data_IF_691256780071
#
_entry.id   IF_691256780071
#
_cell.length_a   1.000
_cell.length_b   1.000
_cell.length_c   1.000
_cell.angle_alpha   90.00
_cell.angle_beta   90.00
_cell.angle_gamma   90.00
#
_symmetry.space_group_name_H-M   'P 1'
#
loop_
_entity.id
_entity.type
_entity.pdbx_description
1 polymer ?
#
# COMPACT_ATOMS: atom_id res chain seq x y z
N UNK A 1 -15.88 58.28 -20.38
CA UNK A 1 -14.58 57.68 -20.50
C UNK A 1 -14.03 56.25 -20.22
N UNK A 2 -15.72 55.51 -19.66
CA UNK A 2 -15.54 54.21 -19.59
C UNK A 2 -16.24 52.95 -21.19
N UNK A 3 -16.13 53.51 -22.11
CA UNK A 3 -16.71 53.19 -23.34
C UNK A 3 -15.62 52.22 -23.78
N UNK A 4 -14.70 53.27 -24.53
CA UNK A 4 -13.28 52.82 -25.28
C UNK A 4 -12.62 51.15 -25.32
N UNK A 5 -12.05 51.50 -24.18
CA UNK A 5 -11.58 50.10 -23.29
C UNK A 5 -12.25 49.05 -23.60
N UNK A 6 -13.58 49.11 -23.39
CA UNK A 6 -14.17 47.38 -23.43
C UNK A 6 -14.41 47.74 -24.80
N UNK A 7 -14.63 48.56 -25.69
CA UNK A 7 -14.33 48.10 -27.22
C UNK A 7 -13.13 47.37 -28.15
N UNK A 8 -12.43 47.88 -27.20
CA UNK A 8 -11.23 47.53 -27.74
C UNK A 8 -10.22 46.09 -27.31
N UNK A 9 -11.29 45.43 -26.03
CA UNK A 9 -11.11 44.61 -25.59
C UNK A 9 -11.93 42.92 -26.33
N UNK A 10 -13.43 43.49 -26.78
CA UNK A 10 -13.81 43.09 -27.47
C UNK A 10 -13.36 42.76 -28.98
N UNK A 11 -12.99 43.76 -29.33
CA UNK A 11 -12.19 43.49 -30.78
C UNK A 11 -11.14 42.51 -30.81
N UNK A 12 -10.22 42.40 -29.82
CA UNK A 12 -9.15 41.64 -29.74
C UNK A 12 -9.79 40.09 -29.52
N UNK A 13 -10.35 39.85 -28.78
CA UNK A 13 -10.93 38.74 -28.04
C UNK A 13 -11.95 38.03 -28.90
N UNK A 14 -12.87 38.69 -29.59
CA UNK A 14 -13.83 37.93 -30.84
C UNK A 14 -13.10 37.40 -31.94
N UNK A 15 -12.06 38.22 -33.20
CA UNK A 15 -11.24 37.38 -34.04
C UNK A 15 -10.70 35.98 -33.09
N UNK A 16 -9.80 36.35 -32.26
CA UNK A 16 -9.15 35.43 -31.49
C UNK A 16 -9.99 33.97 -31.30
N UNK A 17 -10.92 34.46 -30.45
CA UNK A 17 -11.80 32.97 -30.31
C UNK A 17 -12.77 32.49 -31.21
N UNK A 18 -12.86 33.51 -32.99
CA UNK A 18 -13.81 32.91 -33.93
C UNK A 18 -12.70 32.00 -34.73
N UNK A 19 -11.34 32.58 -34.40
CA UNK A 19 -10.25 31.81 -35.19
C UNK A 19 -9.98 30.53 -34.35
N UNK A 20 -10.03 30.63 -33.35
CA UNK A 20 -9.72 29.34 -32.35
C UNK A 20 -10.95 28.15 -32.11
N UNK A 21 -11.98 28.32 -32.74
CA UNK A 21 -13.42 27.78 -32.38
C UNK A 21 -12.91 26.30 -32.68
N UNK A 22 -12.53 25.68 -33.41
CA UNK A 22 -12.56 24.31 -33.74
C UNK A 22 -11.63 23.59 -32.63
N UNK A 23 -9.87 24.63 -32.09
CA UNK A 23 -9.53 23.75 -30.86
C UNK A 23 -9.97 24.43 -29.60
N UNK A 24 -11.64 25.43 -29.26
CA UNK A 24 -11.97 25.21 -28.25
C UNK A 24 -12.59 23.97 -28.36
N UNK A 25 -13.56 23.73 -29.03
CA UNK A 25 -14.38 22.69 -29.06
C UNK A 25 -13.36 21.24 -29.02
N UNK A 26 -12.40 20.91 -29.96
CA UNK A 26 -11.65 19.85 -29.45
C UNK A 26 -11.17 19.59 -27.76
N UNK A 27 -10.74 20.78 -27.26
CA UNK A 27 -10.57 21.13 -25.81
C UNK A 27 -11.54 20.71 -25.25
N UNK A 28 -12.67 21.43 -25.24
CA UNK A 28 -13.95 20.66 -24.99
C UNK A 28 -14.58 19.53 -24.58
N UNK A 29 -13.97 18.54 -25.51
CA UNK A 29 -14.42 16.83 -25.85
C UNK A 29 -13.10 16.75 -25.29
N UNK A 30 -12.16 17.07 -25.15
CA UNK A 30 -11.14 16.46 -24.62
C UNK A 30 -11.29 16.76 -22.62
N UNK A 31 -11.52 17.18 -22.38
CA UNK A 31 -12.39 17.71 -21.11
C UNK A 31 -13.64 16.78 -20.51
N UNK A 32 -14.65 16.90 -22.00
CA UNK A 32 -15.80 16.10 -21.69
C UNK A 32 -15.19 14.68 -21.22
N UNK A 33 -14.30 13.73 -22.25
CA UNK A 33 -13.83 12.45 -22.24
C UNK A 33 -13.33 12.27 -20.68
N UNK A 34 -12.17 13.02 -20.42
CA UNK A 34 -11.66 13.14 -19.29
C UNK A 34 -12.53 12.85 -18.02
N UNK A 35 -13.94 13.42 -18.04
CA UNK A 35 -14.22 13.26 -17.07
C UNK A 35 -16.03 12.56 -17.13
N UNK A 36 -16.04 11.83 -18.37
CA UNK A 36 -17.16 10.40 -18.27
C UNK A 36 -16.79 9.26 -17.21
N UNK A 37 -17.41 9.32 -16.70
CA UNK A 37 -17.54 8.00 -15.71
C UNK A 37 -18.41 6.92 -16.51
N UNK A 38 -17.23 5.83 -16.64
CA UNK A 38 -17.98 4.29 -17.19
C UNK A 38 -18.66 3.95 -16.13
N UNK A 39 -19.48 3.01 -16.62
CA UNK A 39 -20.27 1.83 -15.37
C UNK A 39 -19.45 1.05 -15.21
N UNK A 40 -20.04 0.38 -13.86
CA UNK A 40 -18.45 -0.32 -12.91
C UNK A 40 -18.37 -1.84 -13.40
N UNK A 41 -19.25 -2.51 -14.56
CA UNK A 41 -18.18 -3.82 -14.77
C UNK A 41 -16.84 -3.71 -15.64
N UNK A 42 -16.40 -2.44 -16.46
CA UNK A 42 -15.40 -2.78 -17.07
C UNK A 42 -14.54 -1.30 -16.49
N UNK A 43 -14.87 -0.56 -15.02
CA UNK A 43 -14.11 0.86 -14.51
C UNK A 43 -13.08 0.27 -14.48
N UNK A 44 -11.94 -0.31 -13.52
CA UNK A 44 -11.24 -0.89 -13.66
C UNK A 44 -9.48 -0.23 -14.22
N UNK A 45 -9.75 -1.30 -15.34
CA UNK A 45 -8.97 -0.54 -16.66
C UNK A 45 -9.32 0.22 -17.87
N UNK A 46 -10.61 1.15 -17.74
CA UNK A 46 -11.04 1.43 -19.25
C UNK A 46 -11.01 2.88 -18.56
N UNK A 47 -11.50 3.58 -17.40
CA UNK A 47 -11.93 4.48 -16.84
C UNK A 47 -9.82 5.50 -17.26
N UNK A 48 -8.79 4.83 -16.47
CA UNK A 48 -7.37 5.77 -16.61
C UNK A 48 -7.53 5.53 -17.64
N UNK A 49 -7.72 4.41 -18.85
CA UNK A 49 -6.81 4.84 -20.28
C UNK A 49 -7.89 6.00 -20.82
N UNK A 50 -9.38 6.36 -20.23
CA UNK A 50 -10.05 6.81 -21.53
C UNK A 50 -9.65 8.51 -20.72
N UNK A 51 -9.60 8.43 -19.43
CA UNK A 51 -9.12 9.72 -18.42
C UNK A 51 -8.05 10.12 -19.46
N UNK A 52 -6.81 9.46 -19.29
CA UNK A 52 -5.52 9.91 -19.58
C UNK A 52 -6.01 10.30 -21.15
N UNK A 53 -6.36 10.08 -22.28
CA UNK A 53 -6.45 10.03 -23.64
C UNK A 53 -7.11 11.63 -23.79
N UNK A 54 -8.41 11.77 -22.76
CA UNK A 54 -9.05 12.95 -22.68
C UNK A 54 -8.11 14.13 -22.06
N UNK A 55 -7.26 13.79 -21.59
CA UNK A 55 -6.48 15.02 -20.86
C UNK A 55 -5.73 15.40 -21.57
N UNK A 56 -4.16 14.19 -22.53
CA UNK A 56 -4.04 14.36 -23.50
C UNK A 56 -4.48 15.08 -24.65
N UNK A 57 -5.64 15.25 -25.43
CA UNK A 57 -6.59 15.66 -26.35
C UNK A 57 -6.57 17.06 -25.67
N UNK A 58 -6.82 17.40 -24.47
CA UNK A 58 -7.07 18.93 -23.80
C UNK A 58 -5.84 19.64 -23.56
N UNK A 59 -5.08 18.44 -23.09
CA UNK A 59 -3.45 19.59 -23.37
C UNK A 59 -2.96 19.99 -24.87
N UNK A 60 -2.62 18.96 -25.86
CA UNK A 60 -2.57 19.52 -27.12
C UNK A 60 -3.31 20.62 -27.61
N UNK A 61 -4.84 20.69 -27.44
CA UNK A 61 -5.71 21.69 -27.94
C UNK A 61 -5.49 23.23 -26.56
N UNK A 62 -5.14 22.71 -25.94
CA UNK A 62 -4.98 23.81 -24.57
C UNK A 62 -3.65 24.52 -25.43
N UNK A 63 -2.54 23.52 -25.43
CA UNK A 63 -1.19 24.00 -25.83
C UNK A 63 -1.90 25.54 -27.05
N UNK A 64 -2.79 24.65 -28.10
CA UNK A 64 -2.46 25.71 -29.25
C UNK A 64 -3.21 26.92 -28.82
N UNK A 65 -4.63 26.70 -28.32
CA UNK A 65 -4.97 28.46 -27.56
C UNK A 65 -4.13 29.06 -27.12
N UNK A 66 -3.57 28.32 -26.26
CA UNK A 66 -2.66 29.21 -25.13
C UNK A 66 -1.50 30.21 -26.01
N UNK A 67 -0.94 29.26 -26.78
CA UNK A 67 0.25 29.59 -27.84
C UNK A 67 -0.02 30.32 -29.02
N UNK A 68 -1.10 30.57 -28.93
CA UNK A 68 -1.71 31.75 -30.14
C UNK A 68 -2.99 33.25 -29.42
N UNK A 69 -3.05 32.91 -27.90
CA UNK A 69 -3.00 34.46 -27.40
C UNK A 69 -2.51 35.81 -28.05
N UNK A 70 -3.00 36.67 -28.32
CA UNK A 70 -2.71 37.48 -28.89
C UNK A 70 -2.17 38.79 -27.81
N UNK A 71 -1.12 37.99 -27.14
CA UNK A 71 0.16 38.30 -25.98
C UNK A 71 1.49 38.00 -26.85
N UNK A 72 2.09 38.42 -25.64
CA UNK A 72 3.48 37.92 -25.91
C UNK A 72 4.14 37.07 -26.47
N UNK A 73 3.96 36.36 -27.39
CA UNK A 73 4.36 34.79 -28.21
C UNK A 73 5.14 33.74 -27.23
N UNK A 74 6.89 34.84 -26.65
CA UNK A 74 7.77 33.86 -26.06
C UNK A 74 6.99 33.71 -24.74
N UNK A 75 5.94 34.46 -24.28
CA UNK A 75 5.65 33.77 -22.83
C UNK A 75 4.50 32.86 -22.87
N UNK A 76 3.56 33.41 -23.89
CA UNK A 76 2.43 32.36 -24.36
C UNK A 76 2.76 30.86 -24.77
N UNK A 77 3.81 31.28 -25.35
CA UNK A 77 4.65 29.51 -25.71
C UNK A 77 4.88 28.67 -24.40
N UNK A 78 5.60 29.50 -23.35
CA UNK A 78 6.18 28.83 -22.16
C UNK A 78 5.18 28.50 -21.52
N UNK A 79 4.15 29.42 -21.42
CA UNK A 79 2.79 28.47 -20.38
C UNK A 79 1.90 27.77 -21.20
N UNK A 80 2.17 27.73 -22.56
CA UNK A 80 1.29 26.52 -23.12
C UNK A 80 1.90 25.51 -23.09
N UNK A 81 3.48 25.21 -23.00
CA UNK A 81 4.40 24.03 -22.76
C UNK A 81 3.89 23.81 -21.50
N UNK A 82 4.13 24.45 -20.81
CA UNK A 82 3.81 24.38 -19.21
C UNK A 82 2.27 23.60 -19.12
N UNK A 83 1.59 24.00 -19.45
CA UNK A 83 -0.06 23.59 -19.16
C UNK A 83 0.08 21.82 -19.96
N UNK A 84 0.79 22.03 -21.45
CA UNK A 84 0.65 20.27 -21.90
C UNK A 84 1.68 19.64 -20.96
N UNK A 85 2.58 19.82 -20.53
CA UNK A 85 3.41 18.87 -19.67
C UNK A 85 2.38 18.69 -18.63
N UNK A 86 2.03 20.07 -18.01
CA UNK A 86 1.16 19.28 -16.53
C UNK A 86 -0.14 18.57 -16.90
N UNK A 87 -1.09 18.65 -17.94
CA UNK A 87 -1.54 17.93 -18.70
C UNK A 87 -1.14 16.29 -18.75
N UNK A 88 -0.11 15.98 -19.59
CA UNK A 88 0.99 14.87 -19.88
C UNK A 88 1.11 14.18 -18.46
N UNK A 89 1.54 15.06 -17.57
CA UNK A 89 1.87 14.25 -16.13
C UNK A 89 0.54 13.93 -15.86
N UNK A 90 -0.69 14.21 -15.82
CA UNK A 90 -1.76 14.13 -15.42
C UNK A 90 -2.59 12.86 -15.90
N UNK A 91 -1.81 12.29 -17.32
CA UNK A 91 -2.25 11.60 -17.66
C UNK A 91 -1.65 10.43 -18.05
N UNK A 92 -0.45 10.41 -17.68
CA UNK A 92 0.61 9.61 -17.32
C UNK A 92 0.35 9.19 -16.02
N UNK A 93 0.45 9.70 -14.65
CA UNK A 93 -0.18 9.42 -12.98
C UNK A 93 -1.47 8.61 -13.35
N UNK A 94 -2.47 9.27 -13.87
CA UNK A 94 -3.68 8.03 -14.66
C UNK A 94 -3.57 6.94 -14.67
N UNK A 95 -2.85 6.78 -15.75
CA UNK A 95 -2.23 5.14 -16.84
C UNK A 95 -1.09 5.05 -15.73
N UNK A 96 -0.60 5.26 -14.58
CA UNK A 96 0.24 4.68 -13.81
C UNK A 96 -0.59 4.09 -13.26
N UNK A 97 -1.86 3.93 -12.81
CA UNK A 97 -2.47 3.43 -11.67
C UNK A 97 -3.24 2.19 -12.49
N UNK A 98 -2.64 1.47 -13.59
CA UNK A 98 -2.85 0.34 -14.21
C UNK A 98 -2.10 -0.48 -14.32
N UNK A 99 -0.67 0.05 -13.60
CA UNK A 99 0.50 -0.80 -13.68
C UNK A 99 1.00 -1.33 -12.23
N UNK A 100 1.47 -1.73 -11.93
CA UNK A 100 1.89 -2.25 -10.51
C UNK A 100 3.54 -1.92 -10.72
N UNK A 101 4.08 -1.65 -11.82
CA UNK A 101 5.59 -1.59 -11.80
C UNK A 101 6.32 -0.34 -10.69
N UNK A 102 7.53 -0.86 -10.50
CA UNK A 102 8.24 0.53 -9.23
C UNK A 102 7.99 1.82 -10.19
N UNK A 103 8.30 1.68 -11.13
CA UNK A 103 8.48 2.92 -12.40
C UNK A 103 6.69 3.62 -11.89
N UNK A 104 5.39 2.83 -12.22
CA UNK A 104 3.98 3.25 -12.12
C UNK A 104 4.26 3.87 -10.62
N UNK A 105 4.10 3.20 -9.63
CA UNK A 105 4.47 3.27 -8.20
C UNK A 105 5.33 4.48 -7.82
N UNK A 106 6.22 4.72 -8.64
CA UNK A 106 7.19 6.07 -8.17
C UNK A 106 6.54 7.21 -8.91
N UNK A 107 5.74 7.06 -10.58
CA UNK A 107 5.15 8.42 -10.69
C UNK A 107 3.98 8.55 -10.08
N UNK A 108 2.86 7.76 -9.49
CA UNK A 108 1.97 7.86 -8.86
C UNK A 108 2.46 8.90 -7.72
N UNK A 109 3.42 8.44 -6.58
CA UNK A 109 3.46 8.80 -5.65
C UNK A 109 4.14 10.14 -5.57
N UNK A 110 4.77 10.55 -6.53
CA UNK A 110 5.67 11.89 -6.89
C UNK A 110 4.94 12.57 -7.96
N UNK A 111 3.57 12.22 -7.88
CA UNK A 111 2.91 13.33 -8.88
C UNK A 111 2.85 14.87 -8.00
N UNK A 112 2.90 14.96 -6.27
CA UNK A 112 2.93 16.37 -6.18
C UNK A 112 4.11 17.16 -6.45
N UNK A 113 5.12 16.61 -6.18
CA UNK A 113 6.71 16.94 -6.57
C UNK A 113 6.71 17.20 -7.94
N UNK A 114 6.25 16.45 -9.19
CA UNK A 114 6.15 17.02 -10.64
C UNK A 114 5.80 17.92 -10.91
N UNK A 115 3.92 18.09 -10.36
CA UNK A 115 3.39 19.13 -10.64
C UNK A 115 3.69 20.70 -9.90
N UNK A 116 4.47 20.24 -9.03
CA UNK A 116 4.77 21.90 -7.96
C UNK A 116 6.55 22.47 -8.54
N UNK A 117 7.37 20.76 -9.02
CA UNK A 117 8.58 21.10 -9.54
C UNK A 117 7.89 22.02 -11.29
N UNK A 118 7.07 21.40 -11.62
CA UNK A 118 7.02 21.88 -13.23
C UNK A 118 6.65 23.32 -12.85
N UNK A 119 5.40 24.00 -11.65
CA UNK A 119 5.31 25.57 -12.09
C UNK A 119 6.24 26.25 -11.24
N UNK A 120 6.86 25.82 -10.62
CA UNK A 120 8.28 26.59 -10.13
C UNK A 120 8.92 26.40 -11.48
N UNK A 121 9.90 25.76 -12.15
CA UNK A 121 10.29 25.56 -13.72
C UNK A 121 9.48 26.80 -14.21
N UNK A 122 8.05 27.04 -14.71
CA UNK A 122 7.73 27.79 -15.50
C UNK A 122 7.85 29.28 -15.31
N UNK A 123 7.29 29.35 -13.70
CA UNK A 123 7.83 30.53 -12.76
C UNK A 123 8.92 31.22 -13.23
N UNK A 124 10.13 30.43 -13.13
CA UNK A 124 11.30 30.50 -13.05
C UNK A 124 11.65 31.04 -14.63
N UNK A 125 11.29 30.06 -15.66
CA UNK A 125 11.60 30.84 -17.15
C UNK A 125 10.72 32.08 -17.68
N UNK A 126 9.85 32.48 -16.91
CA UNK A 126 8.69 33.20 -17.02
C UNK A 126 9.24 34.51 -16.20
N UNK A 127 9.16 34.59 -14.96
CA UNK A 127 9.10 36.10 -14.24
C UNK A 127 10.90 35.88 -13.59
N UNK A 128 11.57 35.33 -13.52
CA UNK A 128 12.80 34.97 -12.82
C UNK A 128 13.99 35.35 -13.84
N UNK A 129 14.22 33.81 -14.67
CA UNK A 129 15.11 34.13 -16.20
C UNK A 129 15.16 35.43 -16.25
N UNK A 130 14.21 35.98 -16.94
CA UNK A 130 14.25 37.33 -17.89
C UNK A 130 15.20 38.44 -17.12
N UNK A 131 14.74 38.49 -15.91
CA UNK A 131 15.44 39.54 -15.05
C UNK A 131 16.67 39.14 -14.19
N UNK A 132 17.49 38.19 -14.48
CA UNK A 132 18.59 37.90 -14.78
C UNK A 132 19.96 37.50 -15.40
N UNK A 133 19.24 37.58 -16.66
CA UNK A 133 19.76 37.35 -18.21
C UNK A 133 21.15 38.08 -18.39
N UNK A 134 21.29 38.93 -18.10
CA UNK A 134 22.21 40.03 -17.86
C UNK A 134 24.26 39.23 -16.96
N UNK A 135 23.19 38.30 -15.93
CA UNK A 135 24.25 37.98 -15.46
C UNK A 135 24.35 36.21 -15.87
N UNK A 136 25.06 35.84 -16.86
CA UNK A 136 24.97 34.63 -17.17
C UNK A 136 25.55 33.42 -16.55
N UNK A 137 26.60 33.60 -15.53
CA UNK A 137 26.49 32.74 -14.27
C UNK A 137 25.73 32.67 -13.36
N UNK A 138 25.01 33.96 -12.77
CA UNK A 138 23.31 33.17 -12.26
C UNK A 138 22.71 32.57 -12.66
N UNK A 139 22.62 32.79 -13.74
CA UNK A 139 21.53 31.46 -14.90
C UNK A 139 21.77 30.46 -15.26
N UNK A 140 23.11 30.17 -15.32
CA UNK A 140 23.55 28.73 -15.30
C UNK A 140 23.59 27.99 -13.62
N UNK A 141 23.69 29.13 -12.98
CA UNK A 141 23.71 28.40 -11.19
C UNK A 141 22.29 28.34 -10.89
N UNK A 142 21.38 28.79 -11.46
CA UNK A 142 20.03 28.90 -10.82
C UNK A 142 19.18 27.05 -11.64
N UNK A 143 20.01 27.31 -12.86
CA UNK A 143 19.34 26.34 -14.07
C UNK A 143 19.94 25.34 -13.47
N UNK A 144 21.64 24.72 -12.88
CA UNK A 144 22.00 23.80 -12.13
C UNK A 144 21.46 23.57 -11.12
N UNK A 145 20.89 24.31 -9.80
CA UNK A 145 20.15 23.80 -8.92
C UNK A 145 18.87 23.84 -9.16
N UNK A 146 18.43 23.73 -10.16
CA UNK A 146 16.84 23.19 -10.16
C UNK A 146 17.08 21.86 -10.92
N UNK A 147 17.99 21.64 -11.98
CA UNK A 147 18.06 20.33 -12.52
C UNK A 147 18.99 19.44 -10.82
N UNK A 148 19.40 20.21 -10.11
CA UNK A 148 20.58 19.17 -8.90
C UNK A 148 19.15 19.09 -7.97
N UNK A 149 17.98 19.79 -7.71
CA UNK A 149 16.78 19.31 -7.19
C UNK A 149 16.10 17.83 -7.15
N UNK A 150 15.79 18.03 -8.56
CA UNK A 150 14.89 17.48 -9.46
C UNK A 150 15.69 15.80 -9.36
N UNK A 151 17.40 16.10 -9.75
CA UNK A 151 18.08 14.40 -9.66
C UNK A 151 18.41 13.92 -8.07
N UNK A 152 18.09 15.12 -7.74
CA UNK A 152 18.48 14.80 -6.29
C UNK A 152 17.07 13.89 -5.12
N UNK A 153 15.83 14.35 -5.92
CA UNK A 153 14.90 14.09 -5.24
C UNK A 153 14.43 12.51 -5.95
N UNK A 154 15.17 12.52 -7.26
CA UNK A 154 14.37 11.68 -8.53
C UNK A 154 15.48 9.94 -8.06
N UNK A 155 16.98 10.26 -7.41
CA UNK A 155 17.90 9.45 -6.67
C UNK A 155 17.23 8.94 -5.46
N UNK A 156 17.02 9.69 -4.48
CA UNK A 156 16.77 9.47 -3.52
C UNK A 156 15.17 8.45 -3.28
N UNK A 157 14.37 9.02 -4.34
CA UNK A 157 12.82 7.89 -4.77
C UNK A 157 13.01 6.72 -5.03
N UNK A 158 13.91 7.03 -6.81
CA UNK A 158 14.41 5.27 -7.08
C UNK A 158 15.60 4.60 -5.85
N UNK A 159 16.29 5.01 -5.35
CA UNK A 159 16.94 4.14 -4.27
C UNK A 159 15.98 3.67 -3.19
N UNK A 160 14.75 4.19 -2.31
CA UNK A 160 13.57 3.95 -1.71
C UNK A 160 13.10 2.74 -2.37
N UNK A 161 12.74 2.77 -3.71
CA UNK A 161 11.37 1.88 -4.43
C UNK A 161 12.86 0.35 -4.14
N UNK A 162 13.53 0.73 -4.56
CA UNK A 162 14.83 -0.43 -4.65
C UNK A 162 14.90 -1.27 -3.38
N UNK A 163 15.04 -0.56 -1.86
CA UNK A 163 15.05 -1.29 -0.41
C UNK A 163 13.83 -1.57 -0.08
N UNK A 164 12.53 -1.22 -0.67
CA UNK A 164 11.24 -1.46 0.15
C UNK A 164 10.66 -3.08 -0.37
N UNK A 165 10.77 -3.22 -1.33
CA UNK A 165 10.91 -4.89 -2.03
C UNK A 165 11.63 -5.80 -1.36
N UNK A 166 12.78 -5.52 -0.56
CA UNK A 166 13.73 -6.50 0.22
C UNK A 166 12.88 -6.30 1.44
N UNK A 167 12.33 -5.53 2.24
CA UNK A 167 11.96 -5.01 3.25
C UNK A 167 10.33 -5.76 3.28
N UNK A 168 9.58 -5.44 2.14
CA UNK A 168 8.01 -5.65 2.34
C UNK A 168 8.47 -7.52 2.46
N UNK A 169 9.37 -8.24 1.21
CA UNK A 169 9.28 -9.62 1.43
C UNK A 169 9.22 -9.98 2.95
N UNK A 170 11.00 -9.69 3.88
CA UNK A 170 10.71 -10.07 5.08
C UNK A 170 10.01 -9.85 6.23
N UNK A 171 9.05 -8.77 5.97
CA UNK A 171 8.03 -8.03 7.13
C UNK A 171 6.76 -8.98 6.60
N UNK A 172 6.20 -9.36 5.40
CA UNK A 172 5.12 -10.65 4.99
C UNK A 172 5.81 -11.68 5.76
N UNK A 173 6.82 -12.22 5.57
CA UNK A 173 7.28 -13.61 5.85
C UNK A 173 7.16 -13.49 7.60
N UNK A 174 7.90 -12.42 8.23
CA UNK A 174 7.56 -13.00 10.10
C UNK A 174 6.04 -12.50 10.43
N UNK A 175 5.49 -11.81 9.92
CA UNK A 175 4.04 -11.93 9.95
C UNK A 175 2.91 -13.34 10.23
N UNK A 176 2.93 -13.74 9.10
CA UNK A 176 2.67 -15.27 8.62
C UNK A 176 3.24 -16.05 9.53
N UNK A 177 4.71 -16.05 10.21
CA UNK A 177 5.22 -16.93 11.41
C UNK A 177 4.42 -17.00 12.52
N UNK A 178 4.05 -15.39 12.70
CA UNK A 178 3.50 -14.96 14.03
C UNK A 178 2.22 -15.47 14.06
N UNK A 179 1.67 -15.11 13.20
CA UNK A 179 -0.14 -15.59 13.40
C UNK A 179 -0.27 -17.50 13.72
N UNK A 180 0.64 -18.24 12.88
CA UNK A 180 0.90 -19.69 12.91
C UNK A 180 1.31 -20.31 14.20
N UNK A 181 2.36 -19.16 14.76
CA UNK A 181 2.28 -19.63 16.33
C UNK A 181 0.90 -18.99 17.38
N UNK A 182 0.52 -18.05 17.36
CA UNK A 182 -0.74 -17.49 17.91
C UNK A 182 -1.74 -18.69 17.93
N UNK A 183 -2.03 -18.94 16.74
CA UNK A 183 -3.26 -20.61 16.38
C UNK A 183 -2.59 -21.73 17.52
N UNK A 184 -1.34 -21.92 17.05
CA UNK A 184 -0.86 -23.40 17.56
C UNK A 184 -1.21 -23.09 19.40
N UNK A 185 -0.96 -21.74 19.76
CA UNK A 185 -1.20 -21.91 21.39
C UNK A 185 -2.50 -21.62 21.70
N UNK A 186 -3.16 -21.34 20.57
CA UNK A 186 -4.76 -21.52 21.07
C UNK A 186 -5.21 -22.41 21.15
N UNK A 187 -4.60 -23.29 20.13
CA UNK A 187 -5.47 -24.62 20.09
C UNK A 187 -4.42 -25.88 21.43
N UNK A 188 -3.67 -25.42 22.13
CA UNK A 188 -3.19 -25.73 22.62
C UNK A 188 -3.82 -25.79 24.38
N UNK A 189 -4.43 -24.26 24.58
CA UNK A 189 -4.83 -23.83 25.83
C UNK A 189 -6.00 -24.65 26.00
N UNK A 190 -6.61 -24.80 24.93
CA UNK A 190 -8.02 -25.14 24.95
C UNK A 190 -8.06 -27.08 24.71
N UNK A 191 -6.96 -27.58 24.09
CA UNK A 191 -6.78 -29.17 24.05
C UNK A 191 -6.21 -29.24 25.74
N UNK A 192 -5.50 -28.08 26.62
CA UNK A 192 -5.26 -28.29 28.03
C UNK A 192 -6.86 -28.71 29.08
N UNK A 193 -7.43 -27.42 28.52
CA UNK A 193 -8.62 -27.77 29.08
C UNK A 193 -9.63 -28.50 28.96
N UNK A 194 -9.59 -28.85 27.90
CA UNK A 194 -10.85 -30.44 27.52
C UNK A 194 -10.06 -31.32 28.60
N UNK A 195 -8.64 -31.55 28.04
CA UNK A 195 -8.20 -32.72 29.49
C UNK A 195 -8.11 -32.65 30.49
N UNK A 196 -8.52 -31.65 31.35
CA UNK A 196 -8.64 -30.74 32.80
C UNK A 196 -10.12 -31.35 33.44
N UNK A 197 -10.66 -30.96 32.33
CA UNK A 197 -12.08 -30.73 32.91
C UNK A 197 -13.13 -31.45 32.12
N UNK A 198 -12.80 -32.72 30.83
CA UNK A 198 -13.39 -33.48 30.72
C UNK A 198 -12.55 -34.91 30.66
N UNK A 199 -11.30 -34.78 30.61
CA UNK A 199 -10.74 -36.25 30.14
C UNK A 199 -10.34 -36.20 29.63
N UNK A 200 -10.81 -35.69 28.08
CA UNK A 200 -10.41 -35.97 26.81
C UNK A 200 -8.64 -35.77 26.22
N UNK A 201 -7.84 -37.00 25.83
CA UNK A 201 -6.75 -36.99 25.50
C UNK A 201 -6.46 -36.93 24.28
N UNK A 202 -7.32 -36.88 23.46
CA UNK A 202 -6.85 -37.11 22.00
C UNK A 202 -7.14 -35.51 21.62
N UNK A 203 -7.73 -34.58 21.97
CA UNK A 203 -6.87 -33.30 21.22
C UNK A 203 -5.35 -32.39 22.02
N UNK A 204 -5.28 -33.53 22.86
CA UNK A 204 -3.60 -32.86 23.53
C UNK A 204 -2.98 -33.93 23.04
N UNK A 205 -2.44 -34.93 22.84
CA UNK A 205 -1.93 -35.83 22.47
C UNK A 205 -2.00 -35.39 20.83
N UNK A 206 -3.30 -34.89 19.94
CA UNK A 206 -2.74 -34.57 18.87
C UNK A 206 -2.07 -33.15 18.28
N UNK A 207 -2.55 -32.38 19.26
CA UNK A 207 -1.83 -30.81 19.48
C UNK A 207 -0.03 -30.83 19.88
N UNK A 208 0.17 -31.65 21.27
CA UNK A 208 1.24 -31.65 21.56
C UNK A 208 2.26 -32.35 20.48
N UNK A 209 1.68 -33.36 19.69
CA UNK A 209 2.75 -34.02 18.48
C UNK A 209 2.85 -33.19 17.46
N UNK A 210 1.76 -32.57 17.19
CA UNK A 210 2.38 -31.87 16.39
C UNK A 210 2.98 -30.19 16.78
N UNK A 211 3.26 -29.70 17.71
CA UNK A 211 4.05 -28.90 18.26
C UNK A 211 5.47 -29.37 18.25
N UNK A 212 5.45 -30.48 18.60
CA UNK A 212 6.99 -31.23 19.19
C UNK A 212 7.40 -31.77 17.44
N UNK A 213 7.02 -32.19 16.59
CA UNK A 213 7.00 -32.37 15.18
C UNK A 213 7.50 -30.68 15.24
N UNK A 214 6.88 -29.74 14.82
CA UNK A 214 7.24 -28.88 14.17
C UNK A 214 8.39 -27.59 14.66
N UNK A 215 9.14 -28.42 16.24
CA UNK A 215 9.99 -28.03 16.78
C UNK A 215 11.54 -28.88 16.34
N UNK A 216 11.14 -29.95 15.56
CA UNK A 216 11.94 -31.04 14.92
C UNK A 216 12.59 -32.07 16.07
N UNK A 217 11.34 -32.31 16.75
CA UNK A 217 11.70 -33.62 17.69
C UNK A 217 11.22 -35.15 16.62
N UNK A 218 12.35 -35.72 17.08
CA UNK A 218 11.68 -37.46 16.66
C UNK A 218 11.25 -37.76 17.20
N UNK A 219 9.95 -38.69 16.77
CA UNK A 219 9.08 -39.22 17.15
C UNK A 219 9.20 -40.43 18.45
N UNK A 220 10.44 -41.37 18.42
CA UNK A 220 10.60 -42.10 19.62
C UNK A 220 10.69 -40.84 20.66
N UNK A 221 11.08 -39.95 20.73
CA UNK A 221 11.07 -39.01 21.86
C UNK A 221 10.03 -38.60 22.41
N UNK A 222 8.93 -37.84 21.18
CA UNK A 222 7.09 -37.52 21.25
C UNK A 222 6.79 -38.40 21.71
N UNK A 223 7.06 -39.71 21.37
CA UNK A 223 6.41 -41.43 22.54
C UNK A 223 7.09 -40.99 23.68
N UNK A 224 8.08 -40.66 23.48
CA UNK A 224 8.70 -41.12 25.56
C UNK A 224 7.62 -39.67 26.04
N UNK A 225 7.53 -39.09 25.70
CA UNK A 225 6.95 -37.26 26.55
C UNK A 225 5.53 -38.08 26.50
N UNK A 226 4.84 -38.08 25.61
CA UNK A 226 3.32 -38.05 25.68
C UNK A 226 3.22 -39.53 26.55
N UNK A 227 3.88 -40.25 26.47
CA UNK A 227 3.52 -42.27 26.97
C UNK A 227 2.88 -42.10 28.74
N UNK A 228 2.90 -41.25 29.46
CA UNK A 228 2.19 -40.31 30.55
C UNK A 228 1.27 -40.41 30.29
N UNK A 229 0.93 -39.51 29.31
CA UNK A 229 -0.82 -38.94 29.01
C UNK A 229 -1.91 -40.41 28.32
N UNK A 230 -0.96 -40.94 27.82
CA UNK A 230 -1.31 -42.27 26.97
C UNK A 230 -1.81 -43.40 28.18
N UNK A 231 -1.15 -43.68 29.23
CA UNK A 231 -1.19 -44.73 29.92
C UNK A 231 -2.20 -44.10 31.44
N UNK A 232 -2.16 -43.07 31.35
CA UNK A 232 -3.07 -42.69 32.24
C UNK A 232 -4.72 -42.76 32.34
N UNK A 233 -5.45 -43.75 33.23
CA UNK A 233 -6.61 -44.09 33.05
C UNK A 233 -7.24 -43.37 34.36
N UNK A 234 -8.55 -42.52 33.82
CA UNK A 234 -9.26 -41.86 35.34
C UNK A 234 -9.62 -42.78 36.03
N UNK A 235 -10.09 -42.97 37.49
CA UNK A 235 -10.92 -43.30 38.51
C UNK A 235 -12.29 -43.73 37.51
N UNK A 236 -12.78 -45.26 37.38
CA UNK A 236 -14.06 -45.19 37.17
C UNK A 236 -15.42 -45.21 38.23
N UNK A 237 -16.63 -44.34 37.60
CA UNK A 237 -17.40 -43.87 38.89
C UNK A 237 -18.18 -45.34 39.06
N UNK A 238 -18.63 -45.45 40.60
CA UNK A 238 -19.27 -46.97 40.91
C UNK A 238 -20.68 -46.52 40.04
N UNK A 239 -21.17 -47.67 39.60
CA UNK A 239 -22.86 -47.44 39.32
C UNK A 239 -23.66 -47.25 40.17
N UNK A 240 -23.34 -47.72 41.67
CA UNK A 240 -23.88 -46.53 42.59
C UNK A 240 -23.50 -45.90 43.78
N UNK A 241 -22.98 -44.33 43.28
CA UNK A 241 -22.54 -44.00 43.93
C UNK A 241 -23.41 -42.74 44.52
N UNK A 242 -23.76 -42.19 45.39
CA UNK A 242 -23.93 -40.72 45.87
C UNK A 242 -23.76 -39.60 45.57
N UNK A 243 -24.26 -38.86 45.38
CA UNK A 243 -23.69 -37.13 44.75
C UNK A 243 -22.27 -36.59 45.58
N UNK A 244 -21.95 -36.84 46.47
CA UNK A 244 -20.85 -36.29 47.31
C UNK A 244 -19.64 -37.30 46.99
N UNK A 245 -19.60 -38.55 46.60
CA UNK A 245 -18.85 -39.35 46.72
C UNK A 245 -18.50 -39.20 44.65
N UNK A 246 -19.38 -39.25 43.84
CA UNK A 246 -19.03 -38.65 42.33
C UNK A 246 -18.07 -37.41 42.52
N UNK A 247 -18.78 -36.34 42.81
CA UNK A 247 -18.13 -34.87 43.19
C UNK A 247 -16.68 -35.80 43.99
N UNK A 248 -16.17 -36.09 44.81
CA UNK A 248 -14.99 -36.16 45.64
C UNK A 248 -14.21 -37.18 44.25
N UNK A 249 -14.44 -38.29 43.17
CA UNK A 249 -14.07 -39.05 42.50
C UNK A 249 -13.37 -38.06 41.58
N UNK A 250 -14.20 -37.53 41.04
CA UNK A 250 -13.75 -36.16 40.16
C UNK A 250 -12.79 -35.30 40.28
N UNK A 251 -13.04 -34.50 41.61
CA UNK A 251 -12.23 -33.79 42.02
C UNK A 251 -10.86 -34.16 42.10
N UNK A 252 -10.74 -36.15 42.93
CA UNK A 252 -9.68 -36.68 42.68
C UNK A 252 -9.11 -36.54 41.27
N UNK A 253 -9.89 -37.14 40.14
CA UNK A 253 -9.62 -37.23 39.13
C UNK A 253 -8.83 -36.30 38.33
N UNK A 254 -9.57 -35.11 38.71
CA UNK A 254 -9.10 -33.74 38.11
C UNK A 254 -7.44 -33.05 38.83
N UNK A 255 -7.39 -33.39 40.50
CA UNK A 255 -5.97 -33.19 40.47
C UNK A 255 -5.15 -34.28 39.83
N UNK A 256 -5.35 -35.47 39.60
CA UNK A 256 -4.43 -36.06 38.89
C UNK A 256 -4.16 -36.00 37.10
N UNK A 257 -5.74 -35.77 36.47
CA UNK A 257 -4.94 -34.89 35.29
C UNK A 257 -4.04 -33.96 35.51
N UNK A 258 -4.16 -33.31 36.49
CA UNK A 258 -3.18 -31.85 37.00
C UNK A 258 -2.09 -32.37 37.12
N UNK A 259 -1.68 -33.64 38.27
CA UNK A 259 -0.37 -33.57 37.98
C UNK A 259 0.58 -34.40 37.17
N UNK A 260 -0.42 -35.04 36.06
CA UNK A 260 0.37 -35.31 34.49
C UNK A 260 0.55 -34.23 33.55
N UNK A 261 0.42 -33.40 33.79
CA UNK A 261 -0.04 -32.15 32.47
C UNK A 261 1.26 -31.13 33.60
N UNK A 262 1.42 -31.32 34.87
CA UNK A 262 2.86 -30.78 35.17
C UNK A 262 4.14 -31.75 34.91
N UNK A 263 3.90 -32.95 35.12
CA UNK A 263 5.33 -33.77 34.78
C UNK A 263 5.65 -33.37 33.55
N UNK A 264 4.48 -33.65 32.17
CA UNK A 264 5.00 -33.49 30.88
C UNK A 264 5.71 -31.71 31.06
N UNK A 265 5.24 -31.07 31.37
CA UNK A 265 5.53 -29.20 31.23
C UNK A 265 7.19 -29.18 31.90
N UNK A 266 7.33 -30.30 33.03
CA UNK A 266 8.22 -30.08 33.98
C UNK A 266 9.70 -30.92 32.79
N UNK A 267 9.05 -31.52 32.37
CA UNK A 267 10.15 -32.72 30.80
C UNK A 267 10.40 -31.73 29.50
N UNK A 268 9.75 -30.77 29.26
CA UNK A 268 9.61 -29.35 28.50
C UNK A 268 10.61 -29.12 29.04
N UNK A 269 10.21 -28.42 30.11
CA UNK A 269 11.39 -27.06 30.28
C UNK A 269 12.66 -28.10 30.57
N UNK A 270 12.95 -29.02 31.20
CA UNK A 270 14.48 -29.91 30.94
C UNK A 270 14.94 -29.67 29.65
N UNK A 271 14.16 -29.85 28.58
CA UNK A 271 14.48 -30.20 27.26
C UNK A 271 14.96 -28.66 26.46
N UNK A 272 14.50 -27.41 27.40
CA UNK A 272 14.89 -26.43 26.47
C UNK A 272 13.79 -25.75 26.04
N UNK A 273 12.48 -26.57 25.92
CA UNK A 273 11.10 -25.89 25.11
C UNK A 273 10.43 -25.31 26.04
N UNK A 274 10.14 -24.31 26.46
CA UNK A 274 9.03 -23.08 26.85
C UNK A 274 7.81 -23.33 26.33
N UNK A 275 7.12 -23.87 26.70
CA UNK A 275 5.84 -23.68 26.14
C UNK A 275 5.23 -22.27 27.55
N UNK A 276 4.93 -21.16 26.32
CA UNK A 276 4.82 -20.04 26.83
C UNK A 276 3.60 -19.62 28.08
N UNK A 277 4.46 -19.55 29.16
CA UNK A 277 3.23 -18.89 30.11
C UNK A 277 2.82 -18.17 29.85
#
# INVERSE_FOLDING_TARGET
>A
AYSISRFSTFALVYPFVYSMDKYFLLFFIGFAIARVEIPFEVHRLVQPAVSAGGLIIMGLFGYFILTNLPIDPERTQKIGLGFLVFLVILAATSLANLSESGAAKWLRNSRAFLLSFLVLAVVYYIAIRPRILERSGLVNFMEWVLVGIFLLKFSNDLRKSVSVEEVEAVEVHRQRLSYKKDEMLERLREARKLFLEEGKKSPLIATLSRILVDAGWSEDRIAALISPLISYEDEKMPKFSFGWEKNMIENKNKKNRSKILSRIEEKLSKEGVGIGS
#
